data_IF_716754132741
#
_entry.id   IF_716754132741
#
_cell.length_a   1.000
_cell.length_b   1.000
_cell.length_c   1.000
_cell.angle_alpha   90.00
_cell.angle_beta   90.00
_cell.angle_gamma   90.00
#
_symmetry.space_group_name_H-M   'P 1'
#
loop_
_entity.id
_entity.type
_entity.pdbx_description
1 polymer ?
#
# COMPACT_ATOMS: atom_id res chain seq x y z
N UNK A 1 23.85 57.46 -8.89
CA UNK A 1 22.66 57.09 -8.84
C UNK A 1 23.29 55.36 -9.45
N UNK A 2 24.08 54.97 -10.13
CA UNK A 2 24.43 53.70 -10.54
C UNK A 2 24.50 52.65 -9.20
N UNK A 3 25.31 53.17 -8.56
CA UNK A 3 25.72 52.35 -7.48
C UNK A 3 24.29 51.71 -6.44
N UNK A 4 23.52 52.51 -6.36
CA UNK A 4 22.01 51.81 -5.92
C UNK A 4 21.48 51.45 -6.73
N UNK A 5 21.10 51.27 -7.81
CA UNK A 5 20.65 50.29 -8.97
C UNK A 5 21.61 48.96 -8.87
N UNK A 6 22.82 49.09 -9.22
CA UNK A 6 24.04 47.94 -8.53
C UNK A 6 23.41 47.59 -6.96
N UNK A 7 23.42 48.23 -5.90
CA UNK A 7 22.83 47.68 -4.68
C UNK A 7 21.98 46.60 -4.84
N UNK A 8 20.44 47.57 -5.40
CA UNK A 8 19.18 46.72 -5.25
C UNK A 8 19.10 45.82 -6.48
N UNK A 9 19.87 45.51 -7.35
CA UNK A 9 20.02 44.54 -8.12
C UNK A 9 20.90 43.25 -7.41
N UNK A 10 21.94 43.54 -6.78
CA UNK A 10 22.65 43.09 -6.28
C UNK A 10 21.87 41.84 -5.15
N UNK A 11 20.98 42.51 -4.18
CA UNK A 11 20.00 41.90 -3.39
C UNK A 11 19.16 40.74 -3.57
N UNK A 12 18.27 41.99 -4.99
CA UNK A 12 17.25 40.81 -5.81
C UNK A 12 17.86 39.92 -6.27
N UNK A 13 18.93 39.73 -7.27
CA UNK A 13 19.92 38.47 -7.56
C UNK A 13 20.24 37.35 -6.56
N UNK A 14 20.20 37.96 -5.41
CA UNK A 14 20.67 36.76 -4.28
C UNK A 14 19.33 36.49 -3.45
N UNK A 15 18.48 37.21 -3.91
CA UNK A 15 17.16 36.65 -3.55
C UNK A 15 16.79 35.71 -4.37
N UNK A 16 16.44 35.68 -5.69
CA UNK A 16 15.97 35.02 -6.65
C UNK A 16 16.88 33.47 -6.68
N UNK A 17 18.09 33.78 -6.67
CA UNK A 17 19.10 32.41 -6.03
C UNK A 17 18.68 32.12 -4.92
N UNK A 18 18.48 32.16 -3.88
CA UNK A 18 17.76 31.65 -2.64
C UNK A 18 16.13 30.75 -2.99
N UNK A 19 15.51 31.75 -3.80
CA UNK A 19 14.10 31.31 -4.15
C UNK A 19 14.53 30.00 -5.11
N UNK A 20 15.19 29.99 -6.14
CA UNK A 20 16.04 29.22 -6.94
C UNK A 20 16.27 27.98 -6.71
N UNK A 21 16.89 27.70 -5.25
CA UNK A 21 17.91 27.10 -4.36
C UNK A 21 16.70 26.21 -3.54
N UNK A 22 15.77 26.73 -3.49
CA UNK A 22 14.50 26.38 -1.89
C UNK A 22 13.48 25.59 -2.84
N UNK A 23 13.14 26.18 -4.53
CA UNK A 23 13.00 25.80 -5.54
C UNK A 23 13.19 24.23 -6.14
N UNK A 24 14.75 24.07 -6.61
CA UNK A 24 15.41 23.40 -6.82
C UNK A 24 15.26 21.92 -5.15
N UNK A 25 15.37 22.17 -3.93
CA UNK A 25 15.32 21.60 -3.21
C UNK A 25 13.91 20.54 -3.08
N UNK A 26 12.96 21.48 -3.56
CA UNK A 26 11.45 20.92 -3.63
C UNK A 26 11.01 20.39 -4.49
N UNK A 27 12.18 20.26 -5.78
CA UNK A 27 11.38 19.96 -7.39
C UNK A 27 12.47 18.40 -6.66
N UNK A 28 13.82 18.26 -6.00
CA UNK A 28 14.47 17.00 -5.96
C UNK A 28 13.66 16.27 -4.74
N UNK A 29 13.27 16.76 -4.12
CA UNK A 29 12.45 15.92 -3.12
C UNK A 29 11.02 15.65 -3.48
N UNK A 30 10.20 16.38 -4.27
CA UNK A 30 9.12 15.65 -5.08
C UNK A 30 9.29 14.80 -6.16
N UNK A 31 10.76 15.02 -6.79
CA UNK A 31 10.91 13.50 -7.53
C UNK A 31 11.41 12.56 -7.06
N UNK A 32 12.01 12.63 -5.65
CA UNK A 32 12.29 11.21 -5.18
C UNK A 32 10.99 10.40 -4.40
N UNK A 33 9.97 11.46 -4.22
CA UNK A 33 8.59 11.14 -3.55
C UNK A 33 7.68 10.55 -4.89
N UNK A 34 7.77 10.96 -5.70
CA UNK A 34 7.15 10.35 -7.12
C UNK A 34 8.08 9.42 -7.29
N UNK A 35 9.04 9.17 -7.67
CA UNK A 35 9.75 8.10 -8.08
C UNK A 35 9.61 7.16 -6.94
N UNK A 36 9.39 7.26 -5.79
CA UNK A 36 9.10 5.90 -4.22
C UNK A 36 6.96 5.87 -4.79
N UNK A 37 6.72 6.99 -4.60
CA UNK A 37 5.01 6.48 -5.24
C UNK A 37 5.04 5.63 -6.44
N UNK A 38 6.14 6.04 -7.71
CA UNK A 38 5.88 5.34 -8.94
C UNK A 38 6.67 3.74 -9.09
N UNK A 39 7.04 3.72 -8.20
CA UNK A 39 7.88 2.25 -8.12
C UNK A 39 7.16 1.40 -7.15
N UNK A 40 6.18 1.85 -6.38
CA UNK A 40 5.56 1.22 -5.20
C UNK A 40 4.04 1.72 -5.48
N UNK A 41 3.67 1.83 -6.57
CA UNK A 41 2.37 2.32 -6.76
C UNK A 41 1.62 0.59 -7.09
N UNK A 42 2.13 -0.08 -7.73
CA UNK A 42 1.81 -1.19 -8.72
C UNK A 42 1.73 -2.29 -6.77
N UNK A 43 2.73 -2.43 -6.30
CA UNK A 43 2.86 -3.19 -5.35
C UNK A 43 1.98 -2.77 -3.96
N UNK A 44 1.46 -1.01 -3.69
CA UNK A 44 0.44 -0.70 -2.93
C UNK A 44 -0.89 -0.73 -3.35
N UNK A 45 -1.10 -0.98 -4.18
CA UNK A 45 -2.45 -1.20 -5.14
C UNK A 45 -2.98 -2.81 -4.60
N UNK A 46 -2.23 -3.58 -5.05
CA UNK A 46 -2.13 -5.20 -4.74
C UNK A 46 -2.65 -5.47 -3.55
N UNK A 47 -1.55 -4.80 -3.00
CA UNK A 47 -1.06 -5.18 -0.75
C UNK A 47 -2.67 -4.66 -1.00
N UNK A 48 -3.61 -3.31 -1.15
CA UNK A 48 -4.37 -2.81 -0.30
C UNK A 48 -5.47 -4.06 -1.30
N UNK A 49 -5.89 -4.38 -2.06
CA UNK A 49 -6.97 -5.00 -2.87
C UNK A 49 -7.05 -6.23 -1.79
N UNK A 50 -5.52 -6.98 -1.51
CA UNK A 50 -5.76 -7.82 -0.99
C UNK A 50 -6.14 -7.74 0.53
N UNK A 51 -5.58 -6.46 1.26
CA UNK A 51 -6.32 -5.90 2.63
C UNK A 51 -7.49 -5.76 2.48
N UNK A 52 -8.26 -5.47 1.75
CA UNK A 52 -9.70 -5.01 1.97
C UNK A 52 -10.96 -6.29 1.30
N UNK A 53 -10.22 -7.46 0.84
CA UNK A 53 -10.78 -8.98 0.79
C UNK A 53 -10.79 -9.19 1.75
N UNK A 54 -9.82 -8.92 2.46
CA UNK A 54 -9.12 -9.91 3.72
C UNK A 54 -10.24 -9.23 4.96
N UNK A 55 -10.33 -8.13 4.99
CA UNK A 55 -11.19 -7.74 6.27
C UNK A 55 -12.70 -7.78 5.46
N UNK A 56 -12.84 -7.78 4.64
CA UNK A 56 -14.55 -8.43 3.99
C UNK A 56 -14.57 -9.60 4.64
N UNK A 57 -13.65 -10.42 3.99
CA UNK A 57 -14.00 -11.45 4.43
C UNK A 57 -14.08 -12.38 6.14
N UNK A 58 -13.14 -11.61 7.06
CA UNK A 58 -13.17 -11.44 8.39
C UNK A 58 -14.28 -10.96 8.68
N UNK A 59 -14.87 -10.11 8.42
CA UNK A 59 -16.11 -9.65 9.00
C UNK A 59 -17.27 -10.58 8.61
N UNK A 60 -17.35 -10.86 7.11
CA UNK A 60 -18.34 -11.86 7.05
C UNK A 60 -18.32 -13.32 8.18
N UNK A 61 -16.95 -13.56 8.00
CA UNK A 61 -16.83 -14.98 9.01
C UNK A 61 -17.09 -14.87 10.34
N UNK A 62 -16.94 -13.67 10.95
CA UNK A 62 -17.15 -13.34 12.32
C UNK A 62 -18.92 -13.53 12.28
N UNK A 63 -19.70 -13.04 11.50
CA UNK A 63 -20.93 -13.40 11.44
C UNK A 63 -21.54 -14.43 10.65
N UNK A 64 -20.66 -15.34 10.62
CA UNK A 64 -21.06 -17.03 9.93
C UNK A 64 -22.14 -17.86 11.01
N UNK A 65 -22.71 -17.62 12.06
CA UNK A 65 -23.79 -17.80 12.83
C UNK A 65 -24.92 -17.49 11.90
N UNK A 66 -25.30 -16.21 11.69
CA UNK A 66 -25.98 -15.21 11.14
C UNK A 66 -26.53 -15.85 9.05
N UNK A 67 -24.96 -16.36 8.81
CA UNK A 67 -25.03 -16.61 7.30
C UNK A 67 -25.98 -17.47 7.03
N UNK A 68 -26.89 -17.66 5.85
CA UNK A 68 -27.39 -18.64 5.34
C UNK A 68 -26.33 -19.40 4.13
N UNK A 69 -26.65 -20.62 4.26
CA UNK A 69 -25.75 -21.99 3.86
C UNK A 69 -25.77 -21.36 2.22
N UNK A 70 -26.70 -20.20 1.76
CA UNK A 70 -26.28 -19.47 0.38
C UNK A 70 -25.08 -18.83 0.29
N UNK A 71 -24.97 -17.76 1.14
CA UNK A 71 -24.14 -17.10 1.51
C UNK A 71 -23.00 -17.55 2.04
N UNK A 72 -22.92 -18.61 3.22
CA UNK A 72 -21.79 -19.55 3.17
C UNK A 72 -20.86 -19.73 1.71
N UNK A 73 -21.50 -20.31 0.61
CA UNK A 73 -21.37 -21.06 -0.45
C UNK A 73 -20.63 -19.39 -1.19
N UNK A 74 -21.25 -18.45 -0.59
CA UNK A 74 -20.19 -17.29 -1.94
C UNK A 74 -19.25 -16.70 -1.48
N UNK A 75 -18.67 -17.21 -0.06
CA UNK A 75 -16.90 -16.88 0.63
C UNK A 75 -16.41 -17.83 -0.48
N UNK A 76 -16.53 -19.10 -0.44
CA UNK A 76 -15.72 -20.15 -1.40
C UNK A 76 -15.15 -19.01 -2.84
N UNK A 77 -15.74 -18.25 -4.00
CA UNK A 77 -15.29 -17.53 -4.42
C UNK A 77 -14.12 -16.59 -4.10
N UNK A 78 -14.80 -16.13 -2.76
CA UNK A 78 -14.09 -14.56 -2.29
C UNK A 78 -12.92 -15.34 -2.00
N UNK A 79 -12.69 -16.35 -1.90
CA UNK A 79 -11.33 -17.31 -1.34
C UNK A 79 -10.14 -17.66 -2.21
N UNK A 80 -10.77 -17.76 -3.37
CA UNK A 80 -10.18 -17.94 -4.49
C UNK A 80 -10.21 -16.51 -5.34
N UNK A 81 -10.49 -15.59 -4.99
CA UNK A 81 -9.88 -14.41 -5.56
C UNK A 81 -9.29 -13.62 -4.40
N UNK A 82 -8.99 -14.11 -3.39
CA UNK A 82 -7.67 -13.61 -2.45
C UNK A 82 -7.17 -14.20 -2.51
N UNK A 83 -6.66 -15.80 -2.91
CA UNK A 83 -5.40 -16.55 -3.29
C UNK A 83 -4.81 -16.03 -4.51
N UNK A 84 -5.57 -15.56 -5.94
CA UNK A 84 -5.40 -15.38 -6.72
C UNK A 84 -4.49 -14.03 -6.96
N UNK A 85 -5.02 -13.00 -5.66
CA UNK A 85 -4.56 -11.71 -5.96
C UNK A 85 -2.84 -12.05 -4.80
N UNK A 86 -2.97 -13.02 -4.19
CA UNK A 86 -1.63 -13.59 -3.55
C UNK A 86 -1.03 -13.85 -4.06
N UNK A 87 -1.09 -14.56 -5.01
CA UNK A 87 -0.16 -15.15 -6.57
C UNK A 87 0.53 -13.80 -7.40
N UNK A 88 -0.86 -13.28 -7.36
CA UNK A 88 -0.44 -11.64 -8.30
C UNK A 88 1.07 -11.25 -7.77
N UNK A 89 0.80 -10.72 -6.24
CA UNK A 89 1.49 -10.33 -5.21
C UNK A 89 2.64 -10.99 -5.37
N UNK A 90 2.85 -12.61 -5.37
CA UNK A 90 4.24 -13.10 -5.23
C UNK A 90 4.92 -13.22 -5.91
N UNK A 91 4.49 -12.62 -7.37
CA UNK A 91 5.35 -11.89 -8.29
C UNK A 91 6.10 -10.48 -7.65
N UNK A 92 5.21 -9.58 -7.31
CA UNK A 92 6.25 -8.81 -6.94
C UNK A 92 6.92 -8.01 -5.74
N UNK A 93 6.56 -9.46 -4.76
CA UNK A 93 7.43 -9.38 -3.25
C UNK A 93 7.20 -10.58 -3.19
N UNK A 94 8.60 -11.05 -2.25
CA UNK A 94 8.59 -12.47 -1.51
C UNK A 94 7.73 -12.56 -0.52
N UNK A 95 6.42 -13.56 -0.61
CA UNK A 95 5.28 -13.39 0.63
C UNK A 95 6.21 -14.16 2.13
N UNK A 96 5.13 -13.59 2.94
CA UNK A 96 5.33 -13.90 3.76
C UNK A 96 4.93 -15.19 4.43
N UNK A 97 5.00 -16.01 5.15
CA UNK A 97 4.19 -17.11 5.90
C UNK A 97 3.04 -17.19 5.94
N UNK A 98 2.61 -16.15 6.43
CA UNK A 98 1.09 -16.80 6.77
C UNK A 98 0.60 -16.42 5.81
N UNK A 99 0.54 -15.23 4.72
CA UNK A 99 -0.04 -15.26 3.06
C UNK A 99 0.40 -16.78 2.56
N UNK A 100 1.19 -17.33 2.84
CA UNK A 100 1.80 -18.42 1.94
C UNK A 100 0.41 -19.53 2.73
N UNK A 101 0.15 -19.90 4.03
CA UNK A 101 -0.61 -20.18 4.83
C UNK A 101 -2.16 -20.00 4.34
N UNK A 102 -2.56 -19.16 4.40
CA UNK A 102 -3.71 -18.41 3.19
C UNK A 102 -3.87 -18.86 2.07
N UNK A 103 -2.80 -18.74 1.49
CA UNK A 103 -3.00 -19.19 -0.40
C UNK A 103 -3.33 -20.72 -0.42
N UNK A 104 -2.53 -21.27 1.12
CA UNK A 104 -2.51 -23.21 0.76
C UNK A 104 -3.96 -23.78 1.49
N UNK A 105 -4.86 -22.29 2.28
CA UNK A 105 -5.59 -22.96 2.79
C UNK A 105 -6.60 -23.94 1.65
N UNK A 106 -7.57 -24.64 2.62
CA UNK A 106 -8.67 -25.71 1.43
C UNK A 106 -9.59 -24.66 1.04
N UNK A 107 -10.38 -24.60 2.03
CA UNK A 107 -11.35 -24.05 2.12
C UNK A 107 -11.98 -22.93 3.31
N UNK A 108 -13.05 -22.09 3.08
CA UNK A 108 -13.03 -21.17 4.13
C UNK A 108 -13.48 -21.96 5.75
N UNK A 109 -13.67 -22.62 5.50
CA UNK A 109 -14.02 -23.45 7.05
C UNK A 109 -12.61 -23.70 7.51
N UNK A 110 -12.14 -24.15 6.77
CA UNK A 110 -10.80 -24.40 7.30
C UNK A 110 -9.59 -22.75 7.82
N UNK A 111 -10.38 -21.70 7.45
CA UNK A 111 -9.78 -20.61 7.58
C UNK A 111 -9.53 -20.43 9.72
N UNK A 112 -8.69 -20.55 10.48
CA UNK A 112 -9.12 -19.94 11.04
C UNK A 112 -8.83 -18.41 11.97
N UNK A 113 -9.71 -17.79 12.61
CA UNK A 113 -9.71 -16.11 12.57
C UNK A 113 -8.55 -16.58 13.16
N UNK A 114 -7.43 -16.18 13.77
CA UNK A 114 -5.68 -16.34 14.43
C UNK A 114 -5.15 -15.96 12.73
N UNK A 115 -5.58 -16.79 11.91
CA UNK A 115 -4.84 -16.85 10.68
C UNK A 115 -5.47 -15.30 9.52
N UNK A 116 -6.15 -15.27 9.89
CA UNK A 116 -6.98 -14.31 8.64
C UNK A 116 -6.07 -12.91 9.42
N UNK A 117 -6.48 -13.05 10.85
CA UNK A 117 -5.60 -12.00 11.81
C UNK A 117 -4.30 -11.21 11.07
N UNK A 118 -3.52 -12.11 11.25
CA UNK A 118 -2.68 -12.35 11.38
C UNK A 118 -1.89 -11.99 9.96
N UNK A 119 -2.04 -12.49 8.65
CA UNK A 119 -2.20 -11.92 7.26
C UNK A 119 -2.51 -10.71 7.12
N UNK A 120 -4.17 -9.82 8.06
CA UNK A 120 -4.01 -9.09 7.87
C UNK A 120 -2.74 -7.49 8.27
N UNK A 121 -2.34 -8.25 9.68
CA UNK A 121 -1.28 -7.53 10.45
C UNK A 121 -0.24 -7.47 9.11
N UNK A 122 0.26 -8.70 8.80
CA UNK A 122 1.41 -8.99 8.08
C UNK A 122 1.18 -7.82 6.79
N UNK A 123 0.11 -7.88 5.92
CA UNK A 123 -0.15 -6.97 4.98
C UNK A 123 0.27 -5.29 5.05
N UNK A 124 -1.01 -5.27 6.47
CA UNK A 124 -0.53 -3.36 7.00
C UNK A 124 0.93 -3.27 7.55
N UNK A 125 2.03 -4.17 7.57
CA UNK A 125 3.35 -3.83 8.38
C UNK A 125 3.78 -3.59 6.58
N UNK A 126 3.75 -4.53 5.52
CA UNK A 126 4.23 -4.87 4.25
C UNK A 126 3.52 -3.14 3.64
N UNK A 127 2.68 -2.80 3.60
CA UNK A 127 2.00 -1.17 2.83
C UNK A 127 2.81 -0.54 4.05
N UNK A 128 2.84 -0.52 4.90
CA UNK A 128 3.62 0.88 5.87
C UNK A 128 5.20 0.81 5.42
N UNK A 129 6.17 -0.46 5.27
CA UNK A 129 6.94 -0.48 4.95
C UNK A 129 7.42 0.17 3.32
N UNK A 130 6.46 0.10 2.55
CA UNK A 130 6.95 0.74 1.12
C UNK A 130 6.67 1.87 1.62
N UNK A 131 6.09 2.63 2.55
CA UNK A 131 5.89 4.25 2.52
C UNK A 131 7.33 4.70 3.30
N UNK A 132 7.38 3.68 4.26
CA UNK A 132 8.92 4.30 5.63
C UNK A 132 9.57 4.25 4.55
#
# INVERSE_FOLDING_TARGET
MEIFFVGLSAISTSAAAAAAWFSYQVSKDNFKFQKKVTNNQATSYQLNNVLELLIRLKVELEDIGSLSDDEFLKLEPQLQEIKKQINVLAHLVQLRPELIKLRNASDVAHLVDQELELAIEVIKSEIKALWD
#
